data_IF_665998821619
#
_entry.id   IF_665998821619
#
_cell.length_a   1.000
_cell.length_b   1.000
_cell.length_c   1.000
_cell.angle_alpha   90.00
_cell.angle_beta   90.00
_cell.angle_gamma   90.00
#
_symmetry.space_group_name_H-M   'P 1'
#
loop_
_entity.id
_entity.type
_entity.pdbx_description
1 polymer ?
#
# COMPACT_ATOMS: atom_id res chain seq x y z
N UNK A 1 8.87 7.33 -10.00
CA UNK A 1 9.90 6.42 -9.56
C UNK A 1 9.61 4.73 -10.42
N UNK A 2 10.60 4.50 -10.61
CA UNK A 2 10.92 2.83 -11.62
C UNK A 2 11.48 1.88 -10.05
N UNK A 3 10.63 1.22 -9.69
CA UNK A 3 11.60 -0.22 -8.74
C UNK A 3 12.47 -0.88 -9.88
N UNK A 4 13.81 -1.26 -9.52
CA UNK A 4 14.47 -2.18 -9.82
C UNK A 4 13.43 -3.83 -9.62
N UNK A 5 13.85 -4.67 -10.14
CA UNK A 5 13.12 -5.94 -9.61
C UNK A 5 13.69 -6.34 -8.25
N UNK A 6 14.44 -6.60 -7.85
CA UNK A 6 15.20 -6.41 -6.45
C UNK A 6 14.13 -5.68 -5.43
N UNK A 7 14.22 -4.28 -5.71
CA UNK A 7 13.33 -2.83 -5.17
C UNK A 7 11.98 -3.75 -4.81
N UNK A 8 11.05 -4.02 -6.24
CA UNK A 8 10.19 -4.82 -6.64
C UNK A 8 9.57 -5.53 -5.59
N UNK A 9 10.26 -6.35 -5.45
CA UNK A 9 10.40 -7.58 -4.67
C UNK A 9 10.45 -7.40 -3.30
N UNK A 10 10.53 -6.44 -2.57
CA UNK A 10 11.29 -6.18 -1.20
C UNK A 10 10.00 -5.61 -1.13
N UNK A 11 9.42 -3.87 -1.53
CA UNK A 11 8.13 -3.58 -1.27
C UNK A 11 7.51 -4.60 -1.85
N UNK A 12 6.92 -5.66 -2.39
CA UNK A 12 6.00 -6.23 -2.44
C UNK A 12 5.81 -7.01 -1.21
N UNK A 13 6.97 -7.49 -0.88
CA UNK A 13 6.83 -8.25 0.83
C UNK A 13 6.43 -7.21 1.54
N UNK A 14 7.06 -6.24 1.83
CA UNK A 14 6.67 -5.27 3.07
C UNK A 14 5.26 -5.08 2.60
N UNK A 15 4.91 -4.69 1.54
CA UNK A 15 3.63 -4.98 1.72
C UNK A 15 2.20 -5.80 2.21
N UNK A 16 2.80 -7.17 1.32
CA UNK A 16 2.05 -8.11 2.12
C UNK A 16 2.16 -8.49 3.33
N UNK A 17 3.63 -8.03 4.07
CA UNK A 17 3.42 -7.99 5.67
C UNK A 17 2.50 -7.39 6.21
N UNK A 18 2.51 -6.05 6.02
CA UNK A 18 1.41 -5.08 6.32
C UNK A 18 -0.09 -5.90 6.17
N UNK A 19 0.03 -6.25 5.54
CA UNK A 19 -1.51 -6.74 5.12
C UNK A 19 -1.78 -8.00 5.57
N UNK A 20 -0.92 -8.76 5.98
CA UNK A 20 -0.93 -9.94 7.13
C UNK A 20 -1.09 -10.03 8.46
N UNK A 21 -1.07 -8.92 9.00
CA UNK A 21 -0.99 -8.56 10.28
C UNK A 21 -2.17 -7.58 10.38
N UNK A 22 -3.17 -7.77 9.13
CA UNK A 22 -4.54 -7.14 9.74
C UNK A 22 -5.38 -8.21 9.65
N UNK A 23 -6.33 -8.16 10.94
CA UNK A 23 -7.67 -8.81 10.71
C UNK A 23 -8.62 -9.20 10.12
N UNK A 24 -8.38 -8.55 8.91
CA UNK A 24 -9.35 -8.75 8.08
C UNK A 24 -9.47 -9.45 7.00
N UNK A 25 -10.67 -9.52 6.07
CA UNK A 25 -10.62 -10.34 4.89
C UNK A 25 -10.39 -9.36 3.80
N UNK A 26 -9.53 -9.71 2.28
CA UNK A 26 -9.36 -8.58 1.56
C UNK A 26 -10.49 -8.07 0.59
N UNK A 27 -11.57 -8.75 0.79
CA UNK A 27 -13.11 -8.01 0.02
C UNK A 27 -13.66 -6.80 0.57
N UNK A 28 -13.17 -6.28 2.02
CA UNK A 28 -13.77 -5.07 2.71
C UNK A 28 -12.53 -4.00 2.47
N UNK A 29 -11.36 -4.74 2.51
CA UNK A 29 -10.11 -3.63 1.85
C UNK A 29 -10.55 -3.23 0.34
N UNK A 30 -10.75 -4.22 -0.82
CA UNK A 30 -10.61 -4.02 -2.20
C UNK A 30 -11.90 -3.08 -2.31
N UNK A 31 -13.08 -3.38 -1.46
CA UNK A 31 -14.35 -2.04 -1.56
C UNK A 31 -14.46 -1.16 -1.43
N UNK A 32 -12.99 -0.94 -0.34
CA UNK A 32 -13.30 0.73 -0.02
C UNK A 32 -12.29 1.42 -0.78
N UNK A 33 -11.05 0.38 -1.12
CA UNK A 33 -10.40 1.19 -2.81
C UNK A 33 -11.14 1.18 -3.65
N UNK A 34 -12.46 0.89 -4.13
CA UNK A 34 -12.84 0.99 -5.19
C UNK A 34 -12.33 -0.43 -6.33
N UNK A 35 -11.44 -1.37 -5.70
CA UNK A 35 -10.63 -2.36 -6.57
C UNK A 35 -12.01 -3.37 -7.17
N UNK A 36 -11.62 -4.08 -8.10
CA UNK A 36 -12.32 -5.44 -8.40
C UNK A 36 -11.97 -6.35 -7.88
N UNK A 37 -12.17 -7.78 -7.68
CA UNK A 37 -11.97 -8.54 -6.51
C UNK A 37 -10.61 -9.24 -7.25
N UNK A 38 -9.66 -9.25 -6.12
CA UNK A 38 -8.25 -9.39 -6.52
C UNK A 38 -7.10 -8.57 -6.88
N UNK A 39 -7.61 -6.97 -7.03
CA UNK A 39 -7.23 -6.24 -7.72
C UNK A 39 -6.25 -5.44 -6.48
N UNK A 40 -6.42 -5.66 -5.06
CA UNK A 40 -5.61 -5.49 -3.76
C UNK A 40 -4.16 -6.49 -4.19
N UNK A 41 -4.37 -7.62 -4.98
CA UNK A 41 -3.06 -8.64 -5.15
C UNK A 41 -2.29 -8.20 -5.92
N UNK A 42 -2.95 -7.54 -6.99
CA UNK A 42 -2.16 -7.07 -8.48
C UNK A 42 -1.57 -5.71 -7.47
N UNK A 43 -1.99 -4.88 -6.67
CA UNK A 43 -1.15 -3.84 -6.17
C UNK A 43 -0.41 -4.37 -5.15
N UNK A 44 -0.38 -5.49 -4.12
CA UNK A 44 0.66 -5.58 -3.22
C UNK A 44 2.15 -6.54 -4.27
N UNK A 45 1.38 -7.43 -5.13
CA UNK A 45 2.10 -7.73 -6.38
C UNK A 45 3.13 -6.30 -7.04
N UNK A 46 2.87 -5.49 -6.74
CA UNK A 46 3.34 -3.84 -7.50
C UNK A 46 3.10 -4.17 -8.54
N UNK A 47 2.39 -4.61 -9.49
CA UNK A 47 1.58 -4.77 -10.75
C UNK A 47 0.52 -3.77 -11.17
N UNK A 48 0.39 -2.79 -10.27
CA UNK A 48 -0.65 -1.52 -10.40
C UNK A 48 -0.01 -0.18 -10.24
N UNK A 49 -0.69 0.66 -10.83
CA UNK A 49 0.44 1.81 -11.08
C UNK A 49 0.67 2.62 -9.23
N UNK A 50 1.72 2.99 -9.42
CA UNK A 50 2.82 3.83 -8.29
C UNK A 50 1.42 4.66 -7.74
N UNK A 51 0.51 5.29 -7.82
CA UNK A 51 -0.41 5.89 -6.74
C UNK A 51 -0.87 5.05 -6.60
N UNK A 52 -1.72 4.04 -6.57
CA UNK A 52 -2.28 2.93 -6.27
C UNK A 52 -1.51 2.03 -4.98
N UNK A 53 -0.56 2.20 -5.55
CA UNK A 53 0.36 1.30 -4.56
C UNK A 53 0.98 2.23 -3.48
N UNK A 54 0.58 3.36 -3.61
CA UNK A 54 1.00 4.24 -2.49
C UNK A 54 -0.46 4.46 -1.54
N UNK A 55 -1.16 4.11 -2.21
CA UNK A 55 -2.55 4.68 -1.68
C UNK A 55 -2.94 3.48 -1.04
N UNK A 56 -2.91 2.34 -1.09
CA UNK A 56 -3.19 1.04 -0.73
C UNK A 56 -1.95 1.31 0.28
N UNK A 57 -0.61 1.27 0.23
CA UNK A 57 0.02 1.50 1.65
C UNK A 57 -0.50 2.12 2.46
N UNK A 58 -0.68 3.76 2.05
CA UNK A 58 -1.63 3.92 2.96
C UNK A 58 -2.81 4.24 3.92
N UNK A 59 -3.43 3.33 3.48
CA UNK A 59 -4.80 2.76 3.52
C UNK A 59 -4.76 1.38 4.75
N UNK A 60 -3.61 0.76 4.58
CA UNK A 60 -3.59 -0.62 5.47
C UNK A 60 -2.80 0.06 6.29
N UNK A 61 -2.20 1.30 6.54
CA UNK A 61 -1.03 2.00 7.60
C UNK A 61 -2.34 2.52 8.37
N UNK A 62 -3.07 3.22 7.90
CA UNK A 62 -4.44 3.81 8.68
C UNK A 62 -5.11 2.64 9.46
N UNK A 63 -5.71 1.51 8.79
CA UNK A 63 -6.01 0.59 9.54
C UNK A 63 -5.60 -0.37 10.48
N UNK A 64 -4.34 -0.39 10.32
CA UNK A 64 -2.96 -1.12 11.44
C UNK A 64 -3.22 0.14 12.44
N UNK A 65 -3.10 1.56 12.09
CA UNK A 65 -3.21 2.44 13.38
C UNK A 65 -4.56 2.61 14.10
N UNK A 66 -5.60 2.34 13.63
CA UNK A 66 -6.83 2.11 13.83
C UNK A 66 -6.65 1.01 14.99
N UNK A 67 -6.36 -0.36 14.63
CA UNK A 67 -6.35 -1.29 15.11
C UNK A 67 -5.21 -1.72 16.24
N UNK A 68 -4.29 -0.43 16.20
CA UNK A 68 -3.09 -0.76 17.33
C UNK A 68 -2.06 -1.78 16.98
N UNK A 69 -1.79 -2.05 15.76
CA UNK A 69 -1.35 -2.91 15.18
C UNK A 69 0.24 -2.24 14.89
N UNK A 70 1.38 -2.77 14.95
CA UNK A 70 2.85 -2.38 14.83
C UNK A 70 2.89 -2.35 12.96
N UNK A 71 3.40 -0.97 12.51
CA UNK A 71 3.19 -0.79 11.12
C UNK A 71 4.89 -1.53 10.71
N UNK A 72 5.28 -2.06 9.67
CA UNK A 72 6.30 -2.70 9.32
C UNK A 72 7.09 -1.66 8.85
N UNK A 73 8.75 -1.51 8.60
CA UNK A 73 9.47 -0.53 8.06
C UNK A 73 9.27 -0.52 6.80
N UNK A 74 8.62 0.21 5.97
CA UNK A 74 9.16 0.23 4.31
C UNK A 74 10.27 1.05 4.20
N UNK A 75 10.87 0.07 2.93
CA UNK A 75 12.70 0.43 2.23
C UNK A 75 12.19 1.79 1.46
N UNK A 76 11.19 1.46 0.58
CA UNK A 76 10.55 2.68 -0.43
C UNK A 76 9.66 3.01 -0.46
N UNK A 77 8.65 3.01 -0.02
CA UNK A 77 7.30 3.65 0.55
C UNK A 77 7.14 3.85 2.06
N UNK A 78 8.69 4.49 2.41
CA UNK A 78 8.69 5.25 3.44
C UNK A 78 8.08 6.63 3.31
N UNK A 79 7.37 7.09 4.66
CA UNK A 79 6.93 8.42 5.23
C UNK A 79 7.67 9.74 4.62
N UNK A 80 9.13 9.32 4.76
CA UNK A 80 10.03 10.47 4.21
C UNK A 80 9.86 10.65 2.66
N UNK A 81 9.78 9.88 1.97
CA UNK A 81 9.55 9.37 0.33
C UNK A 81 8.19 9.91 -0.38
N UNK A 82 7.33 10.03 0.67
CA UNK A 82 5.79 10.69 0.41
C UNK A 82 5.76 12.21 -0.34
N UNK A 83 6.74 13.30 0.40
CA UNK A 83 6.68 14.47 -0.56
C UNK A 83 7.21 14.34 -1.59
N UNK A 84 8.19 13.45 -2.12
CA UNK A 84 8.65 13.24 -3.42
C UNK A 84 7.72 12.49 -4.33
N UNK A 85 6.96 11.26 -4.30
CA UNK A 85 6.29 10.48 -4.82
C UNK A 85 4.87 11.50 -5.00
N UNK A 86 4.19 12.20 -4.02
CA UNK A 86 3.64 12.91 -4.72
C UNK A 86 4.17 14.52 -5.64
N UNK A 87 5.22 14.78 -5.46
CA UNK A 87 5.92 15.51 -6.67
C UNK A 87 5.76 14.51 -8.42
N UNK A 88 5.94 13.03 -8.12
CA UNK A 88 6.04 12.68 -9.26
C UNK A 88 5.25 11.99 -10.06
N UNK A 89 4.16 11.61 -9.11
CA UNK A 89 2.80 10.55 -9.57
C UNK A 89 1.18 11.93 -9.23
N UNK A 90 1.44 12.98 -8.83
CA UNK A 90 0.38 13.94 -7.85
C UNK A 90 -0.12 13.14 -6.82
N UNK A 91 -1.14 13.96 -6.32
CA UNK A 91 -1.90 13.11 -4.73
C UNK A 91 -2.80 12.25 -5.31
N UNK A 92 -2.63 11.31 -4.07
CA UNK A 92 -3.76 10.62 -3.77
C UNK A 92 -4.80 10.96 -2.99
N UNK A 93 -6.16 10.47 -2.71
CA UNK A 93 -7.10 10.36 -1.60
C UNK A 93 -6.43 9.28 -0.81
N UNK A 94 -6.78 9.16 0.82
CA UNK A 94 -7.45 8.11 1.08
C UNK A 94 -8.31 8.17 1.65
N UNK A 95 -9.21 6.65 1.32
CA UNK A 95 -10.28 6.86 2.15
C UNK A 95 -10.86 6.45 3.98
N UNK A 96 -11.64 7.18 4.59
CA UNK A 96 -11.45 6.89 5.74
C UNK A 96 -11.46 5.58 6.02
N UNK A 97 -10.61 5.42 7.53
CA UNK A 97 -10.95 4.02 8.37
C UNK A 97 -11.77 3.62 9.17
#
# INVERSE_FOLDING_TARGET
MSLNPAETAATSRELHALRDNLPLADAPIESALGYQPGGLAEVLDIEASPIEVWRTRDYLVALAEREGIAVPPFSRLSDSMRPQAQRWFGRWEVPAV
#
